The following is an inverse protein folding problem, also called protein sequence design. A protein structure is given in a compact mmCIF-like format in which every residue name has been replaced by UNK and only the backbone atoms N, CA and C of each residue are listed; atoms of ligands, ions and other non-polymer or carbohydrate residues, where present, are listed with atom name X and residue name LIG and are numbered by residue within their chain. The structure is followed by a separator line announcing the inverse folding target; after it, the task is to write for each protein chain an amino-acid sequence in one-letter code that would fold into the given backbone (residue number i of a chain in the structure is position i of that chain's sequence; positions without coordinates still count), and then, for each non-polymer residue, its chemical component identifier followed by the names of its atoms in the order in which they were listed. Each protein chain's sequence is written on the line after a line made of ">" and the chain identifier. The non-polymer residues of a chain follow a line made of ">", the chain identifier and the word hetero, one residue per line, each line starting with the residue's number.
data_IF_475801520370
#
_entry.id   IF_475801520370
#
_cell.length_a   1.000
_cell.length_b   1.000
_cell.length_c   1.000
_cell.angle_alpha   90.00
_cell.angle_beta   90.00
_cell.angle_gamma   90.00
#
_symmetry.space_group_name_H-M   'P 1'
#
loop_
_entity.id
_entity.type
_entity.pdbx_description
1 polymer ?
#
# COMPACT_ATOMS: atom_id res chain seq x y z
N UNK A 1 -7.90 18.08 21.04
CA UNK A 1 -7.99 16.56 20.70
C UNK A 1 -7.73 16.37 19.47
N UNK A 2 -6.57 15.94 18.85
CA UNK A 2 -6.46 15.88 17.58
C UNK A 2 -5.84 14.21 17.32
N UNK A 3 -7.18 13.21 17.63
CA UNK A 3 -6.85 12.05 17.62
C UNK A 3 -7.35 11.34 16.87
N UNK A 4 -8.14 11.70 15.76
CA UNK A 4 -8.62 10.48 14.13
C UNK A 4 -7.63 10.45 12.87
N UNK A 5 -7.10 11.60 12.58
CA UNK A 5 -6.10 11.16 11.98
C UNK A 5 -4.41 10.53 12.45
N UNK A 6 -4.19 10.37 13.48
CA UNK A 6 -3.10 9.94 14.14
C UNK A 6 -3.67 8.57 14.49
N UNK A 7 -4.48 8.08 14.81
CA UNK A 7 -5.18 7.09 14.74
C UNK A 7 -5.38 6.25 13.23
N UNK A 8 -6.11 6.81 12.72
CA UNK A 8 -5.35 6.36 11.16
C UNK A 8 -4.16 6.01 10.35
N UNK A 9 -3.47 7.08 11.26
CA UNK A 9 -1.66 6.42 10.55
C UNK A 9 -1.81 5.42 11.33
N UNK A 10 -1.62 4.90 12.65
CA UNK A 10 -1.60 3.76 12.82
C UNK A 10 -2.24 2.49 12.28
N UNK A 11 -3.43 3.24 12.41
CA UNK A 11 -4.35 1.76 12.03
C UNK A 11 -3.50 1.33 10.12
N UNK A 12 -2.92 2.43 9.54
CA UNK A 12 -3.16 2.04 8.04
C UNK A 12 -2.04 0.95 7.68
N UNK A 13 -0.83 1.04 8.83
CA UNK A 13 0.10 -0.16 9.18
C UNK A 13 -0.47 -1.56 9.61
N UNK A 14 -1.33 -1.70 10.12
CA UNK A 14 -2.53 -2.61 10.84
C UNK A 14 -2.86 -3.02 9.17
N UNK A 15 -3.84 -2.35 8.74
CA UNK A 15 -4.82 -2.70 7.98
C UNK A 15 -4.02 -3.14 6.32
N UNK A 16 -2.82 -2.69 6.46
CA UNK A 16 -1.69 -3.05 5.43
C UNK A 16 -1.34 -4.86 5.81
N UNK A 17 -0.49 -4.72 7.11
CA UNK A 17 -0.56 -6.13 7.70
C UNK A 17 -1.35 -7.31 7.48
N UNK A 18 -2.94 -6.99 7.70
CA UNK A 18 -4.06 -7.55 7.82
C UNK A 18 -4.40 -8.43 5.70
N UNK A 19 -4.35 -7.07 4.80
CA UNK A 19 -4.44 -7.16 3.84
C UNK A 19 -3.21 -8.08 3.38
N UNK A 20 -2.19 -8.05 3.63
CA UNK A 20 -0.65 -8.66 3.37
C UNK A 20 -0.82 -10.69 3.42
N UNK A 21 -1.49 -10.54 4.73
CA UNK A 21 -1.56 -11.69 5.64
C UNK A 21 -2.44 -12.81 4.97
N UNK A 22 -3.90 -12.01 4.48
CA UNK A 22 -4.91 -12.42 4.07
C UNK A 22 -3.82 -13.36 2.41
N UNK A 23 -3.48 -11.78 1.77
CA UNK A 23 -3.09 -12.38 0.63
C UNK A 23 -2.07 -13.70 0.20
N UNK A 24 -1.38 -13.46 1.32
CA UNK A 24 0.15 -14.52 1.49
C UNK A 24 -0.95 -16.19 1.70
N UNK A 25 -2.07 -15.88 2.73
CA UNK A 25 -2.23 -17.01 3.49
C UNK A 25 -3.73 -17.88 2.00
N UNK A 26 -4.00 -16.89 0.94
CA UNK A 26 -4.46 -17.53 -0.20
C UNK A 26 -3.41 -18.11 -1.24
N UNK A 27 -1.96 -17.38 -1.05
CA UNK A 27 -1.47 -17.85 -1.95
C UNK A 27 -0.53 -19.36 -1.67
N UNK A 28 -0.53 -19.44 -0.11
CA UNK A 28 -0.24 -20.65 0.52
C UNK A 28 -1.37 -21.14 0.47
N UNK A 29 -2.68 -21.69 1.20
CA UNK A 29 -4.02 -22.25 0.92
C UNK A 29 -3.99 -22.58 -0.43
N UNK A 30 -3.90 -21.98 -1.61
CA UNK A 30 -4.12 -22.82 -3.03
C UNK A 30 -2.75 -24.00 -3.28
N UNK A 31 -2.64 -24.78 -2.60
CA UNK A 31 -2.11 -25.87 -2.70
C UNK A 31 -3.95 -26.69 -2.36
N UNK A 32 -4.79 -25.97 -2.34
CA UNK A 32 -6.03 -26.82 -1.63
C UNK A 32 -7.17 -25.64 -1.91
N UNK A 33 -7.75 -25.47 -3.03
CA UNK A 33 -8.69 -24.06 -3.22
C UNK A 33 -9.68 -23.81 -1.91
N UNK A 34 -9.52 -22.62 -1.94
CA UNK A 34 -11.15 -21.54 -2.01
C UNK A 34 -10.81 -19.73 -2.56
N UNK A 35 -11.10 -19.09 -3.28
CA UNK A 35 -11.01 -17.67 -3.34
C UNK A 35 -12.45 -16.94 -2.80
N UNK A 36 -11.98 -16.18 -1.91
CA UNK A 36 -12.38 -15.10 -1.49
C UNK A 36 -12.84 -14.29 -2.32
N UNK A 37 -13.70 -13.18 -3.02
CA UNK A 37 -13.50 -11.78 -3.47
C UNK A 37 -13.53 -10.85 -2.99
N UNK A 38 -12.56 -9.61 -3.65
CA UNK A 38 -12.57 -8.48 -2.11
C UNK A 38 -12.61 -7.63 -3.72
N UNK A 39 -13.24 -6.80 -3.91
CA UNK A 39 -13.61 -5.19 -5.07
C UNK A 39 -12.60 -4.49 -4.25
N UNK A 40 -11.69 -3.80 -5.04
CA UNK A 40 -11.46 -2.43 -5.83
C UNK A 40 -12.07 -2.39 -7.00
N UNK A 41 -12.99 -1.43 -6.90
CA UNK A 41 -13.63 -1.11 -7.86
C UNK A 41 -12.26 0.26 -8.75
N UNK A 42 -12.27 -0.16 -9.84
CA UNK A 42 -12.76 -0.47 -10.98
C UNK A 42 -11.85 -0.80 -12.58
N UNK A 43 -11.31 -2.40 -11.73
CA UNK A 43 -10.75 -3.12 -12.69
C UNK A 43 -10.98 -4.81 -12.76
N UNK A 44 -11.76 -5.55 -13.49
CA UNK A 44 -12.27 -6.69 -13.33
C UNK A 44 -10.93 -7.45 -13.47
N UNK A 45 -10.27 -7.68 -12.53
CA UNK A 45 -8.54 -8.16 -12.77
C UNK A 45 -9.22 -9.42 -11.72
N UNK A 46 -8.65 -10.52 -12.33
CA UNK A 46 -8.97 -12.15 -11.48
C UNK A 46 -7.87 -11.93 -9.95
N UNK A 47 -8.45 -12.69 -9.32
CA UNK A 47 -8.27 -12.48 -7.98
C UNK A 47 -6.32 -12.90 -7.36
N UNK A 48 -5.99 -13.68 -8.54
CA UNK A 48 -4.87 -14.40 -8.39
C UNK A 48 -4.09 -13.48 -8.59
N UNK A 49 -4.21 -12.73 -10.12
CA UNK A 49 -3.51 -11.42 -9.91
C UNK A 49 -3.36 -10.86 -9.46
N UNK A 50 -4.30 -10.37 -8.35
CA UNK A 50 -4.06 -9.07 -7.75
C UNK A 50 -3.91 -9.78 -6.31
N UNK A 51 -3.59 -10.80 -5.51
CA UNK A 51 -2.62 -11.59 -4.53
C UNK A 51 -1.13 -11.43 -4.93
N UNK A 52 -0.74 -11.45 -6.34
CA UNK A 52 0.59 -11.67 -6.61
C UNK A 52 0.85 -10.07 -6.71
N UNK A 53 0.02 -9.24 -7.07
CA UNK A 53 -0.06 -7.61 -6.82
C UNK A 53 0.34 -6.96 -5.96
N UNK A 54 -0.33 -7.84 -4.60
CA UNK A 54 -0.61 -6.87 -3.21
C UNK A 54 1.19 -7.81 -2.93
N UNK A 55 1.45 -9.07 -2.64
CA UNK A 55 2.42 -9.05 -2.70
C UNK A 55 3.83 -8.39 -2.91
N UNK A 56 3.81 -8.46 -4.26
CA UNK A 56 4.81 -7.43 -5.10
C UNK A 56 4.63 -5.65 -4.62
N UNK A 57 3.50 -5.30 -4.35
CA UNK A 57 3.13 -4.17 -3.72
C UNK A 57 4.05 -4.05 -2.18
N UNK A 58 3.33 -5.25 -1.50
CA UNK A 58 4.05 -5.12 0.17
C UNK A 58 5.57 -5.17 -0.10
N UNK A 59 6.06 -5.62 -0.86
CA UNK A 59 8.09 -5.90 -0.96
C UNK A 59 8.45 -4.73 -1.60
N UNK A 60 7.67 -3.96 -2.46
CA UNK A 60 7.90 -2.52 -2.68
C UNK A 60 8.33 -1.19 -2.03
N UNK A 61 6.74 -1.31 -1.00
CA UNK A 61 6.97 -0.97 -0.11
C UNK A 61 7.22 -1.17 1.28
N UNK A 62 8.05 -2.28 1.46
CA UNK A 62 9.26 -2.59 2.32
C UNK A 62 10.84 -1.99 1.91
N UNK A 63 10.80 -2.03 0.49
CA UNK A 63 12.06 -1.10 -0.32
C UNK A 63 11.99 0.25 -0.18
N UNK A 64 10.65 0.45 -0.63
CA UNK A 64 10.36 2.07 -0.59
C UNK A 64 10.68 2.32 1.26
N UNK A 65 10.30 1.95 2.22
CA UNK A 65 10.19 2.53 3.67
C UNK A 65 11.73 2.29 3.93
N UNK A 66 12.78 1.83 3.62
CA UNK A 66 14.16 1.65 3.70
C UNK A 66 14.71 2.73 3.21
N UNK A 67 14.51 3.26 1.89
CA UNK A 67 14.71 4.36 1.18
C UNK A 67 14.48 5.59 1.94
N UNK A 68 13.11 5.87 1.81
CA UNK A 68 12.20 6.78 2.43
C UNK A 68 11.29 6.84 3.21
N UNK A 69 10.94 6.43 4.41
CA UNK A 69 9.99 5.85 5.75
C UNK A 69 8.97 6.87 5.23
N UNK A 70 9.02 8.16 5.09
CA UNK A 70 7.97 9.52 5.24
C UNK A 70 7.08 9.02 3.60
N UNK A 71 8.09 8.60 2.64
CA UNK A 71 6.96 8.77 1.13
C UNK A 71 5.99 7.36 1.88
N UNK A 72 6.67 6.03 2.28
CA UNK A 72 6.07 4.87 2.57
C UNK A 72 4.80 5.09 3.46
N UNK A 73 5.05 6.16 4.49
CA UNK A 73 3.81 6.59 5.44
C UNK A 73 2.87 7.14 4.77
N UNK A 74 3.21 8.27 3.74
CA UNK A 74 2.50 8.73 2.41
C UNK A 74 1.27 8.15 2.00
N UNK A 75 2.25 6.34 1.31
CA UNK A 75 1.44 5.80 0.69
C UNK A 75 0.42 4.96 1.39
N UNK A 76 0.76 4.60 2.65
CA UNK A 76 0.24 3.75 3.67
C UNK A 76 -1.35 4.63 3.99
N UNK A 77 -0.94 5.82 4.40
CA UNK A 77 -2.27 6.10 4.72
C UNK A 77 -3.22 7.02 3.88
N UNK A 78 -3.02 7.20 2.68
CA UNK A 78 -3.57 7.50 1.81
C UNK A 78 -4.67 6.26 0.81
N UNK A 79 -3.82 5.17 0.61
CA UNK A 79 -4.30 3.76 0.28
C UNK A 79 -5.43 2.70 1.01
N UNK A 80 -4.27 2.64 2.12
CA UNK A 80 -5.13 1.39 3.67
C UNK A 80 -6.33 2.83 3.94
N UNK A 81 -5.42 3.43 5.03
CA UNK A 81 -6.67 3.83 5.40
C UNK A 81 -7.48 5.22 4.85
N UNK A 82 -7.64 5.46 3.32
CA UNK A 82 -8.14 7.03 2.92
C UNK A 82 -8.49 8.29 3.18
N UNK A 83 -7.26 8.61 3.82
CA UNK A 83 -6.74 9.81 4.39
C UNK A 83 -6.77 10.85 2.94
N UNK A 84 -7.34 11.85 3.62
CA UNK A 84 -6.74 12.86 2.46
C UNK A 84 -5.54 13.85 2.81
N UNK A 85 -5.24 14.53 1.84
CA UNK A 85 -3.95 15.08 2.19
C UNK A 85 -3.68 15.73 3.19
N UNK A 86 -4.29 17.02 3.56
CA UNK A 86 -4.35 17.70 4.70
C UNK A 86 -4.56 16.88 6.36
N UNK A 87 -5.29 15.60 6.29
CA UNK A 87 -4.87 14.76 7.34
C UNK A 87 -3.80 14.09 7.34
N UNK A 88 -2.83 13.77 6.36
CA UNK A 88 -1.44 13.22 6.48
C UNK A 88 -0.63 14.44 6.79
N UNK A 89 -1.37 15.62 5.99
CA UNK A 89 -0.07 16.39 6.67
C UNK A 89 -0.06 17.26 8.30
N UNK A 90 -1.11 16.81 8.56
CA UNK A 90 -1.63 17.04 10.13
C UNK A 90 -0.45 16.19 10.87
N UNK A 91 -0.55 14.41 10.50
CA UNK A 91 -0.31 13.06 11.32
C UNK A 91 1.31 13.15 11.10
N UNK A 92 1.49 13.70 9.99
CA UNK A 92 3.24 13.78 9.51
C UNK A 92 4.10 15.50 9.88
N UNK A 93 3.14 16.06 10.56
CA UNK A 93 3.91 17.17 11.09
C UNK A 93 4.32 18.05 9.66
N UNK A 94 3.87 18.21 8.83
CA UNK A 94 4.30 18.55 7.23
C UNK A 94 3.43 19.53 6.96
N UNK A 95 3.74 19.94 5.29
CA UNK A 95 2.60 20.77 4.70
C UNK A 95 1.98 19.92 3.88
N UNK A 96 0.84 20.22 3.23
CA UNK A 96 0.22 19.55 2.33
C UNK A 96 0.61 19.67 1.26
N UNK A 97 1.54 20.51 0.51
CA UNK A 97 2.31 20.77 -0.58
C UNK A 97 3.62 19.70 -0.45
N UNK A 98 3.92 19.68 0.73
CA UNK A 98 5.30 18.39 1.18
C UNK A 98 4.44 16.78 0.64
N UNK A 99 3.34 16.23 1.40
CA UNK A 99 2.65 15.17 1.36
C UNK A 99 2.35 15.32 -0.23
N UNK A 100 1.70 15.72 -1.22
CA UNK A 100 1.40 16.01 -2.69
C UNK A 100 2.75 15.46 -3.24
N UNK A 101 3.94 16.46 -2.75
CA UNK A 101 5.36 15.78 -3.42
C UNK A 101 5.60 14.75 -3.10
N UNK A 102 5.66 14.49 -2.05
CA UNK A 102 6.30 12.79 -1.59
C UNK A 102 5.45 11.69 -1.97
N UNK A 103 3.76 11.82 -2.45
CA UNK A 103 3.33 11.19 -2.87
C UNK A 103 3.31 11.21 -4.61
N UNK A 104 4.10 12.08 -5.00
CA UNK A 104 3.74 11.87 -6.49
C UNK A 104 5.62 11.30 -6.91
N UNK A 105 6.48 11.53 -5.74
CA UNK A 105 7.55 10.92 -6.20
C UNK A 105 6.99 8.77 -5.29
N UNK A 106 6.85 8.73 -4.24
CA UNK A 106 6.39 7.55 -4.28
C UNK A 106 5.93 6.98 -5.20
N UNK A 107 5.12 7.08 -5.87
CA UNK A 107 4.39 6.69 -7.24
C UNK A 107 4.96 6.39 -7.99
N UNK A 108 5.74 7.33 -8.56
CA UNK A 108 6.92 7.41 -9.27
C UNK A 108 7.96 6.18 -9.25
N UNK A 109 8.84 6.17 -7.74
CA UNK A 109 9.44 5.22 -7.10
C UNK A 109 8.95 3.56 -7.20
N UNK A 110 7.56 3.55 -6.70
CA UNK A 110 6.60 2.25 -6.63
C UNK A 110 6.58 1.69 -8.11
N UNK A 111 6.24 3.17 -9.24
CA UNK A 111 5.76 2.17 -10.44
C UNK A 111 7.23 1.46 -11.26
N UNK A 112 8.12 2.07 -10.63
CA UNK A 112 9.79 1.81 -11.56
C UNK A 112 10.04 0.36 -11.16
N UNK A 113 9.80 0.28 -9.53
CA UNK A 113 10.27 -0.76 -8.64
C UNK A 113 9.06 -1.55 -9.24
N UNK A 114 8.04 -1.88 -9.49
CA UNK A 114 6.75 -2.84 -9.43
C UNK A 114 7.38 -3.64 -11.18
N UNK A 115 7.70 -2.50 -11.91
CA UNK A 115 8.14 -2.83 -13.57
C UNK A 115 9.17 -3.89 -13.59
N UNK A 116 9.63 -3.24 -12.45
CA UNK A 116 11.18 -4.00 -13.30
C UNK A 116 11.02 -5.33 -12.64
N UNK A 117 10.36 -5.63 -11.36
CA UNK A 117 9.97 -7.15 -10.71
C UNK A 117 9.16 -7.61 -11.84
N UNK A 118 8.07 -7.43 -12.38
CA UNK A 118 8.43 -7.59 -13.89
C UNK A 118 8.58 -8.07 -14.98
N UNK A 119 9.78 -7.23 -15.14
CA UNK A 119 10.89 -7.62 -16.09
C UNK A 119 11.69 -9.19 -15.50
N UNK A 120 12.56 -8.97 -14.19
CA UNK A 120 12.26 -10.36 -13.65
C UNK A 120 11.98 -12.16 -13.89
N UNK A 121 10.46 -11.81 -13.56
CA UNK A 121 9.91 -12.89 -13.96
C UNK A 121 9.00 -13.31 -15.24
N UNK A 122 9.91 -12.79 -16.14
CA UNK A 122 9.95 -13.38 -17.88
C UNK A 122 11.39 -14.22 -18.28
#
# INVERSE_FOLDING_TARGET
>A
WPNRAHFYGIAASMMRRVLIDHARAHATEKRGGTAIRLSLDDVQIPLEQRASDLVALDEALEKLSKFDERKCKVVEMRFFAGLADEEIAEVLGVTTRTVLRDWKKARLWLYRELSLDQAEKI
#
